data_IF_283283278272
#
_entry.id   IF_283283278272
#
_cell.length_a   1.000
_cell.length_b   1.000
_cell.length_c   1.000
_cell.angle_alpha   90.00
_cell.angle_beta   90.00
_cell.angle_gamma   90.00
#
_symmetry.space_group_name_H-M   'P 1'
#
loop_
_entity.id
_entity.type
_entity.pdbx_description
1 polymer ?
#
# COMPACT_ATOMS: atom_id res chain seq x y z
N UNK A 1 29.90 -7.40 -39.66
CA UNK A 1 30.63 -7.11 -38.37
C UNK A 1 30.68 -5.53 -37.65
N UNK A 2 30.12 -5.06 -37.11
CA UNK A 2 30.05 -4.33 -36.45
C UNK A 2 31.12 -4.21 -34.95
N UNK A 3 32.28 -3.37 -35.66
CA UNK A 3 32.97 -3.41 -34.10
C UNK A 3 32.57 -2.67 -33.31
N UNK A 4 32.02 -3.19 -32.14
CA UNK A 4 31.54 -1.81 -31.23
C UNK A 4 32.69 -1.54 -30.30
N UNK A 5 33.47 -0.23 -30.76
CA UNK A 5 34.41 0.01 -30.27
C UNK A 5 34.15 1.04 -28.96
N UNK A 6 34.41 0.13 -27.86
CA UNK A 6 34.24 0.45 -26.43
C UNK A 6 35.21 1.60 -25.98
N UNK A 7 35.36 2.85 -26.15
CA UNK A 7 36.24 4.01 -25.62
C UNK A 7 36.18 3.78 -23.98
N UNK A 8 37.25 2.57 -23.29
CA UNK A 8 37.05 2.75 -21.71
C UNK A 8 38.11 3.79 -21.97
N UNK A 9 37.84 4.87 -21.65
CA UNK A 9 38.17 5.77 -20.68
C UNK A 9 39.19 5.18 -19.60
N UNK A 10 40.66 5.28 -20.20
CA UNK A 10 41.61 4.76 -19.29
C UNK A 10 41.80 4.83 -18.18
N UNK A 11 41.02 5.86 -17.65
CA UNK A 11 41.96 6.25 -15.97
C UNK A 11 40.44 6.53 -15.24
N UNK A 12 39.19 5.98 -15.69
CA UNK A 12 38.08 5.22 -14.40
C UNK A 12 38.07 3.84 -14.25
N UNK A 13 37.91 3.48 -12.79
CA UNK A 13 36.89 2.25 -12.56
C UNK A 13 35.84 2.69 -13.57
N UNK A 14 35.38 0.76 -14.07
CA UNK A 14 33.84 0.77 -14.32
C UNK A 14 33.02 1.07 -13.07
N UNK A 15 32.26 1.41 -13.34
CA UNK A 15 30.72 1.86 -12.41
C UNK A 15 29.29 2.13 -12.75
N UNK A 16 28.09 1.58 -12.23
CA UNK A 16 27.05 1.75 -12.69
C UNK A 16 26.33 2.42 -11.27
N UNK A 17 25.04 2.99 -11.90
CA UNK A 17 24.16 3.78 -11.21
C UNK A 17 23.00 2.94 -11.13
N UNK A 18 22.63 2.37 -9.48
CA UNK A 18 21.69 1.57 -9.88
C UNK A 18 20.48 2.26 -9.22
N UNK A 19 19.19 3.18 -10.01
CA UNK A 19 18.39 3.88 -9.33
C UNK A 19 16.75 3.37 -9.27
N UNK A 20 15.96 3.58 -8.92
CA UNK A 20 14.93 2.99 -8.32
C UNK A 20 14.69 1.91 -7.18
N UNK A 21 15.62 1.85 -6.35
CA UNK A 21 15.34 0.40 -5.46
C UNK A 21 14.85 0.89 -4.58
N UNK A 22 14.04 -0.37 -3.80
CA UNK A 22 13.10 -0.05 -2.54
C UNK A 22 13.91 0.71 -1.03
N UNK A 23 13.69 1.42 -1.21
CA UNK A 23 14.35 2.32 0.66
C UNK A 23 13.97 1.17 1.42
N UNK A 24 14.89 1.31 2.61
CA UNK A 24 15.75 0.58 3.57
C UNK A 24 15.79 -1.10 3.32
N UNK A 25 16.23 -1.37 2.13
CA UNK A 25 15.95 -2.80 1.66
C UNK A 25 17.20 -3.09 1.65
N UNK A 26 18.00 -4.43 1.62
CA UNK A 26 18.76 -5.23 1.70
C UNK A 26 19.19 -5.75 -0.02
N UNK A 27 20.36 -5.14 -0.55
CA UNK A 27 20.50 -5.92 -2.11
C UNK A 27 21.17 -6.86 -1.65
N UNK A 28 21.88 -7.58 -2.63
CA UNK A 28 22.95 -8.27 -3.06
C UNK A 28 23.69 -7.94 -4.28
N UNK A 29 24.62 -7.58 -4.19
CA UNK A 29 25.24 -7.12 -6.01
C UNK A 29 26.53 -8.08 -6.10
N UNK A 30 26.76 -8.33 -7.71
CA UNK A 30 27.82 -8.92 -8.03
C UNK A 30 28.20 -8.75 -9.23
N UNK A 31 29.37 -8.50 -9.71
CA UNK A 31 29.39 -8.78 -11.51
C UNK A 31 30.16 -9.46 -11.39
N UNK A 32 30.23 -10.06 -13.23
CA UNK A 32 30.70 -10.63 -13.65
C UNK A 32 31.18 -10.30 -15.28
N UNK A 33 32.77 -10.09 -15.39
CA UNK A 33 33.15 -9.95 -16.64
C UNK A 33 33.03 -10.62 -18.05
N UNK A 34 32.27 -10.25 -18.70
CA UNK A 34 32.00 -10.89 -19.97
C UNK A 34 33.15 -10.47 -20.98
N UNK A 35 34.09 -11.41 -21.53
CA UNK A 35 34.71 -11.85 -22.24
C UNK A 35 34.58 -12.23 -23.77
N UNK A 36 34.72 -11.18 -24.46
CA UNK A 36 34.65 -12.04 -26.03
C UNK A 36 35.53 -13.04 -26.35
N UNK A 37 35.24 -14.41 -26.82
CA UNK A 37 36.05 -15.27 -26.73
C UNK A 37 36.44 -15.50 -28.34
N UNK A 38 38.05 -15.31 -28.82
CA UNK A 38 39.03 -15.51 -30.11
C UNK A 38 39.07 -16.75 -30.84
N UNK A 39 39.12 -17.81 -29.58
CA UNK A 39 39.56 -19.22 -30.26
C UNK A 39 39.05 -19.93 -29.24
N UNK A 40 38.85 -21.08 -29.52
CA UNK A 40 38.25 -22.23 -28.81
C UNK A 40 38.89 -22.68 -27.45
N UNK A 41 39.50 -21.77 -26.95
CA UNK A 41 39.62 -22.19 -25.15
C UNK A 41 39.17 -21.60 -24.20
N UNK A 42 38.00 -22.17 -23.25
CA UNK A 42 37.24 -21.56 -22.27
C UNK A 42 38.26 -21.07 -21.56
N UNK A 43 38.38 -19.75 -21.37
CA UNK A 43 38.61 -18.48 -20.28
C UNK A 43 37.80 -18.28 -19.16
N UNK A 44 37.77 -19.03 -18.11
CA UNK A 44 36.86 -18.76 -16.54
C UNK A 44 36.72 -17.14 -16.20
N UNK A 45 35.40 -16.64 -16.79
CA UNK A 45 35.36 -15.66 -16.77
C UNK A 45 35.10 -14.77 -15.00
N UNK A 46 36.18 -13.57 -15.07
CA UNK A 46 36.02 -13.29 -13.92
C UNK A 46 34.76 -12.79 -13.13
N UNK A 47 34.21 -13.31 -11.39
CA UNK A 47 33.62 -12.80 -11.06
C UNK A 47 34.25 -12.47 -9.66
N UNK A 48 32.71 -11.29 -9.45
CA UNK A 48 33.42 -10.24 -8.26
C UNK A 48 32.48 -11.39 -6.90
N UNK A 49 33.16 -11.05 -5.40
CA UNK A 49 32.13 -11.42 -4.45
C UNK A 49 30.53 -10.80 -4.57
N UNK A 50 29.92 -12.03 -3.72
CA UNK A 50 28.76 -11.16 -3.42
C UNK A 50 28.71 -9.99 -2.18
N UNK A 51 28.26 -8.87 -2.28
CA UNK A 51 28.42 -7.53 -1.46
C UNK A 51 26.73 -7.07 -0.97
N UNK A 52 26.41 -6.99 0.36
CA UNK A 52 24.91 -6.64 0.75
C UNK A 52 25.04 -5.61 0.92
N UNK A 53 23.78 -4.44 0.05
CA UNK A 53 23.96 -2.97 0.38
C UNK A 53 22.63 -2.64 0.74
N UNK A 54 22.36 -2.13 1.91
CA UNK A 54 21.45 -1.70 2.70
C UNK A 54 20.59 -0.32 1.66
N UNK A 55 20.19 0.26 0.91
CA UNK A 55 19.45 1.85 0.83
C UNK A 55 18.63 2.22 2.11
N UNK A 56 18.97 3.38 1.66
CA UNK A 56 18.72 4.39 3.06
C UNK A 56 17.24 4.28 3.32
N UNK A 57 16.92 4.98 4.54
CA UNK A 57 16.00 5.33 4.79
C UNK A 57 14.73 5.80 3.72
N UNK A 58 13.29 5.71 3.76
CA UNK A 58 12.49 7.24 3.55
C UNK A 58 11.18 7.35 4.00
N UNK A 59 10.35 8.34 3.39
CA UNK A 59 9.82 8.30 4.62
C UNK A 59 8.72 7.30 4.24
N UNK A 60 8.05 6.79 5.60
CA UNK A 60 7.08 5.70 5.46
C UNK A 60 5.43 5.95 4.85
N UNK A 61 4.79 4.74 4.34
CA UNK A 61 3.62 5.07 3.40
C UNK A 61 2.68 5.29 4.61
N UNK A 62 1.19 5.56 4.39
CA UNK A 62 0.05 5.48 5.20
C UNK A 62 0.12 4.04 5.86
N UNK A 63 -0.09 4.75 7.38
CA UNK A 63 -0.69 3.54 8.24
C UNK A 63 -2.43 3.18 7.27
N UNK A 64 -2.40 1.50 7.87
CA UNK A 64 -3.55 1.16 7.39
C UNK A 64 -4.72 0.92 8.07
N UNK A 65 -5.84 0.28 7.75
CA UNK A 65 -7.06 0.58 8.45
C UNK A 65 -7.58 1.40 9.63
N UNK A 66 -7.43 2.62 9.76
CA UNK A 66 -7.86 3.72 10.62
C UNK A 66 -8.87 3.45 11.11
N UNK A 67 -9.23 3.00 12.22
CA UNK A 67 -11.02 2.91 12.96
C UNK A 67 -10.71 3.84 14.31
N UNK A 68 -11.88 4.48 14.17
CA UNK A 68 -11.81 5.49 14.91
C UNK A 68 -13.70 5.12 15.88
N UNK A 69 -13.29 4.58 17.05
CA UNK A 69 -14.86 4.33 18.19
C UNK A 69 -14.58 5.20 19.32
N UNK A 70 -16.26 5.44 19.79
CA UNK A 70 -15.81 6.06 21.44
C UNK A 70 -16.58 5.05 22.44
N UNK A 71 -15.92 4.98 23.86
CA UNK A 71 -16.10 4.33 24.24
C UNK A 71 -16.95 5.00 25.54
N UNK A 72 -17.15 6.23 25.64
CA UNK A 72 -17.70 7.29 26.01
C UNK A 72 -18.20 8.50 25.71
N UNK A 73 -17.98 9.34 26.14
CA UNK A 73 -18.96 10.94 25.86
C UNK A 73 -17.53 11.49 25.82
N UNK A 74 -16.73 11.23 26.30
CA UNK A 74 -15.51 11.88 26.45
C UNK A 74 -13.72 10.92 26.14
N UNK A 75 -14.36 10.17 25.31
CA UNK A 75 -12.88 9.00 24.73
C UNK A 75 -13.42 8.75 23.44
N UNK A 76 -12.48 8.48 22.93
CA UNK A 76 -12.13 8.06 21.49
C UNK A 76 -10.88 7.17 21.41
N UNK A 77 -11.29 6.19 20.96
CA UNK A 77 -10.28 5.17 20.85
C UNK A 77 -9.98 5.05 19.14
N UNK A 78 -8.85 5.29 18.93
CA UNK A 78 -8.22 4.92 17.71
C UNK A 78 -7.51 3.75 17.07
N UNK A 79 -7.44 3.03 16.62
CA UNK A 79 -6.79 1.92 16.14
C UNK A 79 -6.24 2.00 14.73
N UNK A 80 -5.53 1.27 14.21
CA UNK A 80 -4.80 1.08 12.56
C UNK A 80 -3.49 0.06 12.90
N UNK A 81 -3.43 -0.61 11.55
CA UNK A 81 -2.78 -1.23 11.08
C UNK A 81 -1.43 -0.72 10.28
N UNK A 82 -0.14 -1.25 11.02
CA UNK A 82 1.21 -0.40 10.15
C UNK A 82 0.94 -0.42 8.98
N UNK A 83 1.81 0.64 7.88
CA UNK A 83 2.06 0.84 6.58
C UNK A 83 2.52 -0.53 5.97
N UNK A 84 2.39 -0.39 4.57
CA UNK A 84 2.26 -1.71 3.82
C UNK A 84 3.68 -1.41 3.59
N UNK A 85 4.57 -0.09 3.43
CA UNK A 85 5.95 0.67 3.45
C UNK A 85 6.94 1.27 4.11
N UNK A 86 6.96 0.62 5.15
CA UNK A 86 7.61 1.44 6.75
C UNK A 86 8.37 1.98 6.27
N UNK A 87 9.83 1.91 4.42
CA UNK A 87 10.52 2.01 4.46
C UNK A 87 11.90 2.55 6.05
N UNK A 88 11.71 1.88 6.85
CA UNK A 88 12.66 2.44 8.02
C UNK A 88 12.26 1.51 9.06
N UNK A 89 12.72 1.44 10.03
CA UNK A 89 12.41 1.35 11.02
C UNK A 89 11.78 2.52 11.87
N UNK A 90 10.03 1.41 12.42
CA UNK A 90 9.55 2.68 12.74
C UNK A 90 9.48 2.60 14.21
N UNK A 91 9.40 4.49 14.21
CA UNK A 91 10.06 4.88 15.68
C UNK A 91 8.43 5.33 16.59
N UNK A 92 7.95 5.86 15.84
CA UNK A 92 6.59 6.46 16.72
C UNK A 92 5.70 6.96 15.70
N UNK A 93 4.31 6.89 16.18
CA UNK A 93 3.14 7.38 15.27
C UNK A 93 2.79 8.92 15.41
N UNK A 94 2.60 10.02 14.74
CA UNK A 94 2.03 11.41 15.31
C UNK A 94 0.17 11.34 15.27
N UNK A 95 -0.04 11.32 16.28
CA UNK A 95 -1.53 11.89 16.11
C UNK A 95 -1.81 13.10 16.12
N UNK A 96 -2.95 13.48 14.87
CA UNK A 96 -3.63 14.63 15.42
C UNK A 96 -4.84 14.89 15.05
N UNK A 97 -5.73 15.43 16.26
CA UNK A 97 -7.36 15.35 16.49
C UNK A 97 -7.86 16.92 16.30
N UNK A 98 -9.31 17.30 15.52
CA UNK A 98 -9.33 18.83 15.24
C UNK A 98 -11.51 18.61 15.76
N UNK A 99 -11.81 19.04 16.59
CA UNK A 99 -13.22 19.00 16.53
C UNK A 99 -13.93 19.88 15.35
N UNK A 100 -14.38 18.99 14.20
CA UNK A 100 -15.53 19.47 13.48
C UNK A 100 -16.80 20.56 13.84
N UNK A 101 -16.87 21.66 13.13
CA UNK A 101 -18.11 21.82 13.29
C UNK A 101 -19.27 21.55 12.95
N UNK A 102 -20.45 21.49 13.46
CA UNK A 102 -21.70 21.11 13.23
C UNK A 102 -22.35 21.77 11.47
N UNK A 103 -23.35 20.97 11.21
CA UNK A 103 -23.43 21.16 9.74
C UNK A 103 -24.30 22.45 10.03
N UNK A 104 -23.84 23.75 9.15
CA UNK A 104 -24.79 24.55 8.93
C UNK A 104 -26.06 24.16 8.88
N UNK A 105 -26.18 23.76 7.94
CA UNK A 105 -28.10 23.24 7.68
C UNK A 105 -28.61 23.04 8.75
N UNK A 106 -28.33 22.14 9.54
CA UNK A 106 -28.73 22.27 10.49
C UNK A 106 -29.81 23.55 11.36
N UNK A 107 -29.14 24.36 10.81
CA UNK A 107 -29.81 25.63 11.91
C UNK A 107 -30.50 26.61 10.80
N UNK A 108 -30.67 25.89 9.48
CA UNK A 108 -31.07 26.43 8.71
C UNK A 108 -32.52 26.22 8.06
N UNK A 109 -33.79 24.99 8.60
CA UNK A 109 -34.38 24.33 8.14
C UNK A 109 -35.45 24.58 9.83
N UNK A 110 -37.04 24.67 9.39
CA UNK A 110 -37.60 24.42 10.23
C UNK A 110 -37.89 22.75 10.38
N UNK A 111 -37.37 21.98 11.07
CA UNK A 111 -37.96 20.71 11.59
C UNK A 111 -39.67 20.33 12.14
N UNK A 112 -39.91 21.46 12.11
CA UNK A 112 -41.71 21.11 12.35
C UNK A 112 -42.45 20.62 11.39
N UNK A 113 -42.36 21.13 10.29
CA UNK A 113 -42.66 20.99 8.89
C UNK A 113 -42.61 18.99 8.75
N UNK A 114 -43.91 18.60 8.18
CA UNK A 114 -44.38 17.41 7.86
C UNK A 114 -43.50 16.58 7.13
N UNK A 115 -42.45 17.12 6.07
CA UNK A 115 -41.60 16.67 5.30
C UNK A 115 -40.45 16.46 5.44
N UNK A 116 -39.83 17.20 6.81
CA UNK A 116 -38.65 17.09 7.24
C UNK A 116 -38.49 16.64 8.21
N UNK A 117 -37.70 15.56 8.92
CA UNK A 117 -37.27 15.14 9.84
C UNK A 117 -35.96 15.33 10.15
N UNK A 118 -35.05 15.66 11.62
CA UNK A 118 -33.88 16.17 11.81
C UNK A 118 -32.50 14.83 11.99
N UNK A 119 -31.73 14.85 10.73
CA UNK A 119 -30.85 14.26 10.96
C UNK A 119 -30.18 13.87 12.15
N UNK A 120 -30.48 12.35 12.47
CA UNK A 120 -29.68 11.70 13.69
C UNK A 120 -28.67 10.86 13.18
N UNK A 121 -27.63 11.99 13.82
CA UNK A 121 -26.08 11.48 14.02
C UNK A 121 -25.80 10.11 15.00
N UNK A 122 -25.49 8.84 14.94
CA UNK A 122 -25.08 8.25 15.54
C UNK A 122 -23.58 7.87 15.68
N UNK A 123 -23.24 8.11 17.06
CA UNK A 123 -22.13 8.12 17.63
C UNK A 123 -21.54 6.98 17.32
N UNK A 124 -19.98 7.20 17.36
CA UNK A 124 -19.53 6.01 16.38
C UNK A 124 -18.88 4.99 17.57
N UNK A 125 -20.25 4.70 18.96
CA UNK A 125 -20.23 3.61 19.84
C UNK A 125 -19.44 2.31 19.12
N UNK A 126 -18.87 1.32 19.98
CA UNK A 126 -18.11 0.70 19.16
C UNK A 126 -18.90 -0.78 19.04
N UNK A 127 -20.07 -0.61 18.25
CA UNK A 127 -21.00 -1.75 17.80
C UNK A 127 -19.81 -2.88 17.00
N UNK A 128 -19.62 -3.77 17.73
CA UNK A 128 -18.26 -4.25 17.54
C UNK A 128 -18.05 -4.38 15.98
N UNK A 129 -16.88 -5.02 15.47
CA UNK A 129 -16.59 -5.94 14.41
C UNK A 129 -17.60 -6.94 14.42
N UNK A 130 -18.40 -7.14 14.09
CA UNK A 130 -19.39 -7.88 13.97
C UNK A 130 -21.01 -7.89 13.39
N UNK A 131 -20.75 -6.82 12.08
CA UNK A 131 -21.36 -7.27 10.97
C UNK A 131 -20.96 -7.96 10.22
N UNK A 132 -21.02 -9.65 10.67
CA UNK A 132 -21.41 -10.35 9.61
C UNK A 132 -21.49 -10.27 8.01
N UNK A 133 -20.13 -10.23 7.26
CA UNK A 133 -20.82 -10.17 6.16
C UNK A 133 -21.41 -11.72 4.67
N UNK A 134 -22.56 -11.88 5.82
CA UNK A 134 -23.30 -12.81 5.38
C UNK A 134 -25.02 -11.78 5.30
N UNK A 135 -25.54 -10.73 4.41
CA UNK A 135 -26.39 -11.15 4.20
C UNK A 135 -26.47 -11.39 2.61
N UNK A 136 -26.01 -12.48 1.62
CA UNK A 136 -26.87 -12.75 0.37
C UNK A 136 -28.18 -11.99 0.41
N UNK A 137 -28.43 -11.20 -0.26
CA UNK A 137 -29.94 -11.03 -0.54
C UNK A 137 -30.49 -11.82 -1.99
N UNK A 138 -30.96 -12.55 -1.41
CA UNK A 138 -32.04 -13.62 -2.02
C UNK A 138 -32.35 -15.11 -1.49
N UNK A 139 -33.43 -15.70 -1.26
CA UNK A 139 -33.77 -16.41 -0.70
C UNK A 139 -34.15 -17.77 -2.51
N UNK A 140 -33.02 -18.35 -2.31
CA UNK A 140 -33.17 -19.83 -3.55
C UNK A 140 -33.78 -21.35 -1.98
N UNK A 141 -34.72 -21.59 -2.68
CA UNK A 141 -34.86 -22.73 -1.59
C UNK A 141 -34.19 -23.95 -2.22
N UNK A 142 -33.40 -24.81 -1.89
CA UNK A 142 -33.23 -26.12 -1.70
C UNK A 142 -32.56 -26.86 -0.74
N UNK A 143 -32.90 -27.78 -0.03
CA UNK A 143 -31.69 -28.63 0.45
C UNK A 143 -30.58 -27.97 1.40
N UNK A 144 -30.81 -29.11 2.99
CA UNK A 144 -29.92 -29.28 3.50
C UNK A 144 -28.89 -30.51 3.46
N UNK A 145 -27.86 -29.73 3.11
CA UNK A 145 -26.14 -30.61 3.35
C UNK A 145 -25.39 -29.81 2.36
N UNK A 146 -24.36 -29.18 3.05
CA UNK A 146 -23.08 -28.84 2.59
C UNK A 146 -22.31 -28.50 3.92
N UNK A 147 -21.22 -29.57 3.60
CA UNK A 147 -19.47 -29.09 4.58
C UNK A 147 -18.79 -28.33 4.50
N UNK A 148 -17.68 -27.66 5.06
CA UNK A 148 -17.19 -27.16 4.66
C UNK A 148 -16.53 -26.99 3.05
N UNK A 149 -17.29 -25.98 2.51
CA UNK A 149 -17.02 -25.29 1.38
C UNK A 149 -15.58 -25.00 1.04
N UNK A 150 -14.74 -25.45 -0.12
CA UNK A 150 -13.92 -24.93 -0.38
C UNK A 150 -14.01 -23.15 -1.22
N UNK A 151 -13.70 -22.32 -1.03
CA UNK A 151 -13.79 -21.25 -1.74
C UNK A 151 -13.79 -21.08 -3.31
N UNK A 152 -14.68 -20.70 -3.98
CA UNK A 152 -14.69 -20.87 -5.67
C UNK A 152 -14.24 -19.90 -6.21
N UNK A 153 -13.20 -20.69 -7.27
CA UNK A 153 -12.51 -19.89 -7.95
C UNK A 153 -13.21 -18.39 -8.27
N UNK A 154 -12.63 -17.50 -8.04
CA UNK A 154 -13.76 -16.03 -9.03
C UNK A 154 -13.47 -16.18 -10.36
N UNK A 155 -14.15 -15.44 -11.06
CA UNK A 155 -14.44 -15.00 -12.49
C UNK A 155 -13.06 -14.10 -12.81
N UNK A 156 -13.44 -14.60 -13.77
CA UNK A 156 -11.87 -13.33 -14.28
C UNK A 156 -12.05 -12.06 -14.18
N UNK A 157 -13.43 -11.46 -14.42
CA UNK A 157 -13.78 -10.14 -14.27
C UNK A 157 -13.72 -9.81 -12.78
N UNK A 158 -13.84 -10.51 -11.70
CA UNK A 158 -13.84 -10.41 -10.22
C UNK A 158 -12.40 -10.14 -9.89
N UNK A 159 -11.64 -11.10 -10.75
CA UNK A 159 -9.97 -11.10 -10.30
C UNK A 159 -9.64 -9.37 -11.07
N UNK A 160 -10.05 -8.78 -12.68
CA UNK A 160 -10.00 -7.74 -12.95
C UNK A 160 -10.70 -6.50 -12.10
N UNK A 161 -11.70 -6.96 -11.79
CA UNK A 161 -12.22 -5.62 -10.92
C UNK A 161 -11.34 -5.32 -9.60
N UNK A 162 -11.00 -6.32 -8.89
CA UNK A 162 -9.94 -6.36 -7.62
C UNK A 162 -8.73 -5.61 -8.04
N UNK A 163 -8.05 -6.24 -9.31
CA UNK A 163 -7.13 -5.58 -9.62
C UNK A 163 -6.99 -3.87 -10.10
N UNK A 164 -7.99 -3.47 -10.47
CA UNK A 164 -8.59 -2.44 -10.80
C UNK A 164 -8.76 -1.40 -9.21
N UNK A 165 -8.84 -2.07 -8.64
CA UNK A 165 -9.56 -1.25 -7.17
C UNK A 165 -7.92 -1.11 -6.73
N UNK A 166 -7.23 -2.42 -6.56
CA UNK A 166 -5.62 -1.92 -6.09
C UNK A 166 -5.05 -0.96 -6.75
N UNK A 167 -5.35 -1.26 -7.83
CA UNK A 167 -4.20 0.03 -8.91
C UNK A 167 -4.68 1.17 -8.44
N UNK A 168 -5.80 1.57 -8.10
CA UNK A 168 -6.97 3.04 -8.27
C UNK A 168 -6.33 3.36 -7.05
N UNK A 169 -6.59 2.40 -5.53
CA UNK A 169 -5.36 2.88 -4.29
C UNK A 169 -4.17 3.18 -4.39
N UNK A 170 -3.47 2.55 -4.99
CA UNK A 170 -2.30 2.59 -5.37
C UNK A 170 -2.00 3.93 -6.09
N UNK A 171 -2.48 4.41 -7.30
CA UNK A 171 -2.57 5.57 -7.58
C UNK A 171 -2.68 7.00 -6.67
N UNK A 172 -4.11 6.32 -5.74
CA UNK A 172 -4.49 7.85 -4.48
C UNK A 172 -2.55 7.75 -4.08
N UNK A 173 -2.74 6.51 -3.36
CA UNK A 173 -1.35 6.57 -2.04
C UNK A 173 0.07 7.71 -2.64
N UNK A 174 0.30 7.12 -3.69
CA UNK A 174 0.88 7.78 -4.87
C UNK A 174 1.10 9.15 -5.01
N UNK A 175 -0.15 9.51 -5.31
CA UNK A 175 -0.71 11.45 -4.82
C UNK A 175 -0.15 11.81 -3.82
N UNK A 176 -0.74 11.53 -2.67
CA UNK A 176 -0.70 11.94 -1.39
C UNK A 176 1.30 11.72 -1.21
N UNK A 177 1.72 10.47 -1.29
CA UNK A 177 3.02 10.93 -1.30
C UNK A 177 3.68 12.28 -1.91
N UNK A 178 3.27 12.25 -2.79
CA UNK A 178 4.00 13.18 -4.09
C UNK A 178 3.54 14.74 -3.52
N UNK A 179 2.41 14.91 -3.35
CA UNK A 179 2.10 16.53 -2.67
C UNK A 179 1.69 16.82 -1.62
N UNK A 180 1.52 16.18 -0.68
CA UNK A 180 1.17 16.43 0.89
C UNK A 180 2.78 16.15 1.29
N UNK A 181 3.54 14.97 1.22
CA UNK A 181 4.53 15.04 2.19
C UNK A 181 5.98 15.24 1.58
N UNK A 182 5.94 16.35 0.49
CA UNK A 182 7.59 17.02 0.36
C UNK A 182 7.99 17.70 0.52
N UNK A 183 9.14 17.60 1.80
CA UNK A 183 9.78 18.38 2.33
C UNK A 183 9.56 19.80 1.59
N UNK A 184 9.26 20.64 2.32
CA UNK A 184 10.00 22.38 1.97
C UNK A 184 11.30 22.78 2.47
#
# INVERSE_FOLDING_TARGET
MVDVELRLDKDSDPGVLLSNLKPWTQYAVFVKAITLMVDDKHLPSAKSKVVYIRTSPSAPSMPQDVRAYSNSTTQLVVRWSPPISPNGNQTYYLVRWQQQAEDRELYQHNYCSKELKIPIRIAAIGVGDQEDDTKPTKPDPDGPDKGPCCPCPKSVEDLEAEAADASYRKVFENFLHNSIFTPR
#
